data_IF_588975419303
#
_entry.id   IF_588975419303
#
_cell.length_a   1.000
_cell.length_b   1.000
_cell.length_c   1.000
_cell.angle_alpha   90.00
_cell.angle_beta   90.00
_cell.angle_gamma   90.00
#
_symmetry.space_group_name_H-M   'P 1'
#
loop_
_entity.id
_entity.type
_entity.pdbx_description
1 polymer ?
#
# COMPACT_ATOMS: atom_id res chain seq x y z
N UNK A 1 30.28 33.54 -14.82
CA UNK A 1 29.98 32.35 -13.47
C UNK A 1 29.37 31.27 -13.91
N UNK A 2 30.52 30.71 -13.90
CA UNK A 2 30.15 28.96 -14.46
C UNK A 2 29.27 27.94 -13.35
N UNK A 3 28.31 28.13 -12.85
CA UNK A 3 27.65 27.37 -11.73
C UNK A 3 27.47 25.65 -12.22
N UNK A 4 28.34 25.18 -11.85
CA UNK A 4 28.35 23.71 -11.89
C UNK A 4 27.42 23.31 -11.74
N UNK A 5 26.32 22.44 -12.58
CA UNK A 5 25.01 21.53 -12.54
C UNK A 5 25.36 20.40 -12.02
N UNK A 6 26.74 19.98 -11.45
CA UNK A 6 26.61 18.33 -11.44
C UNK A 6 27.12 17.48 -10.30
N UNK A 7 25.99 18.31 -9.27
CA UNK A 7 26.17 16.90 -7.88
C UNK A 7 25.16 16.18 -7.66
N UNK A 8 23.82 16.77 -8.66
CA UNK A 8 22.34 15.69 -8.41
C UNK A 8 22.48 14.52 -9.23
N UNK A 9 23.56 13.32 -8.79
CA UNK A 9 23.66 11.61 -9.10
C UNK A 9 22.34 11.11 -7.79
N UNK A 10 20.81 11.00 -8.74
CA UNK A 10 19.91 10.04 -7.98
C UNK A 10 19.76 10.39 -6.48
N UNK A 11 18.78 11.12 -5.95
CA UNK A 11 18.33 11.33 -5.06
C UNK A 11 16.86 9.84 -5.68
N UNK A 12 17.20 8.72 -4.73
CA UNK A 12 16.23 7.49 -4.57
C UNK A 12 15.37 7.40 -3.79
N UNK A 13 14.80 8.23 -3.87
CA UNK A 13 12.87 7.95 -3.43
C UNK A 13 12.46 7.05 -3.71
N UNK A 14 11.94 5.60 -3.07
CA UNK A 14 11.73 4.52 -2.98
C UNK A 14 10.25 5.15 -2.62
N UNK A 15 9.13 4.62 -3.72
CA UNK A 15 7.66 4.36 -3.02
C UNK A 15 7.74 2.48 -2.50
N UNK A 16 7.63 2.76 -1.40
CA UNK A 16 7.43 1.42 -0.15
C UNK A 16 5.73 1.08 -0.78
N UNK A 17 5.84 0.09 -1.38
CA UNK A 17 4.58 -0.95 -2.00
C UNK A 17 4.37 -2.36 -2.16
N UNK A 18 3.19 -2.79 -1.88
CA UNK A 18 3.06 -4.08 -1.79
C UNK A 18 1.91 -4.72 -2.90
N UNK A 19 2.20 -5.36 -3.09
CA UNK A 19 1.24 -5.75 -4.99
C UNK A 19 0.69 -6.84 -4.77
N UNK A 20 -0.54 -6.65 -5.81
CA UNK A 20 -1.33 -7.89 -6.63
C UNK A 20 -1.67 -8.66 -7.82
N UNK A 21 -1.66 -9.78 -7.53
CA UNK A 21 -2.48 -11.15 -9.08
C UNK A 21 -3.43 -12.33 -8.26
N UNK A 22 -4.49 -12.14 -8.99
CA UNK A 22 -6.14 -13.07 -8.17
C UNK A 22 -5.81 -14.11 -8.98
N UNK A 23 -6.39 -15.42 -8.33
CA UNK A 23 -7.63 -16.07 -8.95
C UNK A 23 -8.76 -16.37 -8.26
N UNK A 24 -10.21 -16.81 -9.19
CA UNK A 24 -11.55 -17.36 -8.79
C UNK A 24 -11.44 -18.68 -8.69
N UNK A 25 -12.91 -18.64 -7.69
CA UNK A 25 -13.26 -19.74 -7.41
C UNK A 25 -14.88 -19.77 -7.51
N UNK A 26 -15.91 -20.52 -8.22
CA UNK A 26 -17.25 -20.44 -8.55
C UNK A 26 -17.66 -21.85 -8.02
N UNK A 27 -18.42 -21.29 -6.90
CA UNK A 27 -19.91 -22.41 -6.80
C UNK A 27 -20.00 -22.48 -5.21
N UNK A 28 -21.21 -22.15 -4.55
CA UNK A 28 -22.44 -22.88 -3.77
C UNK A 28 -23.24 -21.75 -3.08
N UNK A 29 -24.66 -21.62 -3.63
CA UNK A 29 -25.77 -21.22 -3.19
C UNK A 29 -25.90 -21.52 -1.36
N UNK A 30 -25.11 -21.29 -0.73
CA UNK A 30 -25.75 -21.15 1.07
C UNK A 30 -26.22 -20.25 1.31
N UNK A 31 -27.16 -19.87 2.66
CA UNK A 31 -27.77 -18.91 3.01
C UNK A 31 -26.46 -17.62 3.33
N UNK A 32 -26.49 -16.51 3.00
CA UNK A 32 -25.87 -15.45 3.21
C UNK A 32 -25.66 -15.45 5.06
N UNK A 33 -24.98 -15.75 5.23
CA UNK A 33 -24.42 -15.38 6.79
C UNK A 33 -23.79 -14.24 6.70
N UNK A 34 -24.44 -13.17 7.11
CA UNK A 34 -23.76 -12.02 7.31
C UNK A 34 -22.92 -11.80 8.00
N UNK A 35 -21.99 -11.62 7.49
CA UNK A 35 -20.77 -11.15 7.88
C UNK A 35 -20.06 -10.37 9.58
N UNK A 36 -20.02 -11.07 10.45
CA UNK A 36 -20.26 -10.48 12.05
C UNK A 36 -19.48 -9.04 12.39
N UNK A 37 -19.71 -8.90 13.00
CA UNK A 37 -19.10 -7.39 13.41
C UNK A 37 -17.88 -7.67 14.62
N UNK A 38 -16.66 -6.64 14.48
CA UNK A 38 -15.63 -6.87 15.46
C UNK A 38 -16.01 -7.20 17.00
N UNK A 39 -16.72 -7.04 17.47
CA UNK A 39 -17.13 -7.13 18.85
C UNK A 39 -17.65 -8.53 19.36
N UNK A 40 -17.77 -9.44 18.35
CA UNK A 40 -18.67 -10.54 18.68
C UNK A 40 -17.64 -11.82 17.84
N UNK A 41 -15.82 -11.16 17.77
CA UNK A 41 -15.00 -12.30 17.46
C UNK A 41 -14.79 -13.11 18.75
N UNK A 42 -14.15 -14.92 18.06
CA UNK A 42 -13.90 -15.83 18.82
C UNK A 42 -12.57 -15.16 19.18
N UNK A 43 -11.97 -14.94 20.76
CA UNK A 43 -10.77 -14.88 21.20
C UNK A 43 -9.91 -15.28 20.73
N UNK A 44 -10.00 -16.51 19.87
CA UNK A 44 -8.86 -17.33 19.12
C UNK A 44 -8.61 -16.68 17.93
N UNK A 45 -8.96 -15.87 17.56
CA UNK A 45 -9.38 -14.78 16.23
C UNK A 45 -8.21 -13.51 16.60
N UNK A 46 -9.27 -13.02 17.81
CA UNK A 46 -8.31 -11.74 18.12
C UNK A 46 -6.68 -12.05 18.56
N UNK A 47 -6.94 -13.13 19.45
CA UNK A 47 -5.33 -13.37 19.68
C UNK A 47 -4.24 -13.77 18.63
N UNK A 48 -4.88 -14.22 17.37
CA UNK A 48 -4.04 -15.10 16.65
C UNK A 48 -3.69 -14.06 15.72
N UNK A 49 -4.28 -12.41 15.47
CA UNK A 49 -4.28 -11.26 14.88
C UNK A 49 -3.18 -10.51 15.57
N UNK A 50 -3.30 -10.78 17.24
CA UNK A 50 -2.32 -9.91 18.14
C UNK A 50 -0.81 -10.73 18.22
N UNK A 51 -0.97 -12.13 17.88
CA UNK A 51 0.63 -12.62 17.73
C UNK A 51 1.14 -12.65 16.34
N UNK A 52 0.22 -12.31 15.13
CA UNK A 52 0.97 -11.49 14.38
C UNK A 52 1.38 -10.16 14.36
N UNK A 53 0.94 -9.57 14.77
CA UNK A 53 1.41 -7.91 15.14
C UNK A 53 2.36 -8.02 16.02
N UNK A 54 2.59 -8.79 16.87
CA UNK A 54 3.65 -8.82 17.98
C UNK A 54 5.00 -9.61 17.46
N UNK A 55 5.05 -10.59 16.23
CA UNK A 55 5.94 -10.71 15.11
C UNK A 55 6.63 -9.66 14.55
N UNK A 56 5.62 -9.44 13.79
CA UNK A 56 5.72 -7.97 12.67
C UNK A 56 6.47 -6.99 13.14
N UNK A 57 5.93 -6.38 14.92
CA UNK A 57 6.54 -5.43 15.01
C UNK A 57 8.21 -5.84 16.04
N UNK A 58 8.04 -7.06 16.42
CA UNK A 58 9.72 -7.46 16.83
C UNK A 58 10.76 -7.64 15.35
N UNK A 59 9.96 -7.47 13.92
CA UNK A 59 10.54 -7.74 12.69
C UNK A 59 11.26 -9.04 12.94
N UNK A 60 10.52 -9.83 13.12
CA UNK A 60 10.95 -11.35 13.52
C UNK A 60 10.21 -12.12 11.83
N UNK A 61 11.06 -12.62 10.84
CA UNK A 61 10.34 -12.70 9.64
C UNK A 61 9.99 -14.31 9.62
N UNK A 62 10.49 -14.90 10.15
CA UNK A 62 10.00 -16.59 10.64
C UNK A 62 9.24 -16.42 11.34
N UNK A 63 8.65 -15.58 12.56
CA UNK A 63 7.64 -15.79 13.57
C UNK A 63 6.67 -15.49 12.68
N UNK A 64 6.66 -14.55 11.71
CA UNK A 64 5.48 -13.81 10.79
C UNK A 64 4.58 -15.15 10.16
N UNK A 65 5.82 -15.79 9.78
CA UNK A 65 6.36 -16.82 8.10
C UNK A 65 5.07 -18.04 8.96
N UNK A 66 4.95 -18.22 10.20
CA UNK A 66 4.56 -19.09 10.47
C UNK A 66 2.96 -19.30 10.61
N UNK A 67 2.81 -17.83 10.57
CA UNK A 67 1.53 -17.60 10.07
C UNK A 67 0.80 -17.57 8.42
N UNK A 68 1.43 -18.19 8.10
CA UNK A 68 1.07 -18.07 6.31
C UNK A 68 1.21 -19.59 5.90
N UNK A 69 0.08 -19.96 5.24
CA UNK A 69 0.74 -21.56 4.49
C UNK A 69 1.58 -21.50 3.57
N UNK A 70 2.35 -22.40 3.32
CA UNK A 70 2.81 -22.96 2.21
C UNK A 70 2.41 -22.89 1.10
N UNK A 71 1.53 -22.71 1.28
CA UNK A 71 0.41 -23.02 -0.05
C UNK A 71 -0.06 -21.54 -0.24
N UNK A 72 -0.04 -20.62 0.06
CA UNK A 72 -0.74 -19.45 0.16
C UNK A 72 -0.87 -18.42 -0.73
N UNK A 73 -2.04 -18.64 -1.15
CA UNK A 73 -2.25 -18.01 -2.28
C UNK A 73 -2.94 -16.30 -2.08
N UNK A 74 -2.27 -15.04 -1.75
CA UNK A 74 -2.31 -14.15 -2.24
C UNK A 74 -2.99 -13.79 -3.60
N UNK A 75 -3.77 -12.41 -3.41
CA UNK A 75 -4.18 -11.34 -4.44
C UNK A 75 -3.21 -10.74 -5.38
N UNK A 76 -1.93 -11.04 -4.74
CA UNK A 76 -0.56 -10.52 -5.04
C UNK A 76 0.16 -10.89 -5.71
N UNK A 77 -0.18 -12.27 -6.16
CA UNK A 77 1.04 -13.32 -6.57
C UNK A 77 2.53 -13.30 -5.25
N UNK A 78 2.16 -13.04 -4.84
CA UNK A 78 3.09 -13.09 -3.32
C UNK A 78 2.99 -14.62 -2.84
N UNK A 79 3.69 -15.55 -3.53
CA UNK A 79 4.27 -17.30 -2.41
C UNK A 79 4.47 -16.54 -1.37
N UNK A 80 4.55 -17.62 0.25
CA UNK A 80 5.52 -16.98 0.88
C UNK A 80 6.71 -16.89 0.75
N UNK A 81 7.76 -17.29 -0.35
CA UNK A 81 9.08 -16.85 -0.15
C UNK A 81 9.25 -15.71 -0.84
N UNK A 82 8.20 -14.84 -1.77
CA UNK A 82 7.97 -13.76 -2.13
C UNK A 82 7.81 -12.80 -0.95
N UNK A 83 6.72 -13.09 -0.37
CA UNK A 83 6.36 -12.57 0.94
C UNK A 83 7.81 -12.33 2.10
N UNK A 84 8.36 -13.36 1.93
CA UNK A 84 9.82 -12.78 2.85
C UNK A 84 10.55 -12.31 2.49
N UNK A 85 10.92 -12.48 1.20
CA UNK A 85 11.64 -11.47 0.64
C UNK A 85 11.06 -9.67 0.64
N UNK A 86 10.07 -9.71 1.11
CA UNK A 86 9.39 -8.30 0.66
C UNK A 86 9.27 -7.81 2.71
N UNK A 87 9.20 -8.60 3.07
CA UNK A 87 8.89 -8.43 4.60
C UNK A 87 10.73 -7.41 4.89
N UNK A 88 11.34 -8.83 4.53
CA UNK A 88 12.85 -8.70 4.70
C UNK A 88 13.66 -6.88 4.20
N UNK A 89 12.83 -6.78 3.19
CA UNK A 89 13.52 -5.92 2.35
C UNK A 89 12.61 -4.52 2.80
N UNK A 90 11.19 -4.31 3.62
CA UNK A 90 10.95 -3.81 4.02
C UNK A 90 11.22 -3.19 5.48
N UNK A 91 11.72 -3.99 6.29
CA UNK A 91 12.02 -4.12 7.55
C UNK A 91 13.76 -3.54 7.58
N UNK A 92 14.40 -3.81 6.44
CA UNK A 92 15.76 -3.24 6.18
C UNK A 92 15.60 -1.97 6.00
N UNK A 93 14.69 -1.30 5.00
CA UNK A 93 14.23 0.01 5.00
C UNK A 93 13.86 1.01 5.99
N UNK A 94 12.90 0.43 6.83
CA UNK A 94 12.10 0.45 8.01
C UNK A 94 12.56 -0.21 9.02
N UNK A 95 13.79 0.05 9.69
CA UNK A 95 13.74 -0.41 11.22
C UNK A 95 13.59 -0.67 11.94
N UNK A 96 12.17 0.70 12.30
CA UNK A 96 11.88 0.88 13.24
C UNK A 96 10.23 0.84 12.93
N UNK A 97 9.77 0.12 11.89
CA UNK A 97 8.16 0.14 11.14
C UNK A 97 7.74 -1.09 12.40
N UNK A 98 6.79 -0.17 13.18
CA UNK A 98 5.47 -0.57 13.70
C UNK A 98 4.46 -1.23 13.48
N UNK A 99 3.23 -1.95 13.39
CA UNK A 99 1.96 -2.40 13.11
C UNK A 99 0.75 -2.62 14.11
N UNK A 100 0.13 -2.16 13.42
CA UNK A 100 -1.43 -2.40 14.07
C UNK A 100 -2.26 -2.78 13.39
N UNK A 101 -3.11 -4.19 13.61
CA UNK A 101 -3.76 -4.66 12.50
C UNK A 101 -5.79 -4.94 13.37
N UNK A 102 -6.26 -4.28 13.27
CA UNK A 102 -7.93 -4.12 13.49
C UNK A 102 -8.90 -4.90 12.78
N UNK A 103 -9.69 -5.80 13.13
CA UNK A 103 -10.54 -6.47 12.79
C UNK A 103 -11.60 -5.85 12.52
N UNK A 104 -12.22 -5.73 11.21
CA UNK A 104 -13.28 -5.27 10.44
C UNK A 104 -14.34 -5.67 10.24
N UNK A 105 -14.31 -6.83 9.32
CA UNK A 105 -15.37 -8.31 9.49
C UNK A 105 -14.67 -9.34 9.80
N UNK A 106 -15.86 -10.64 9.98
CA UNK A 106 -15.60 -12.02 10.37
C UNK A 106 -16.71 -12.48 10.13
N UNK A 107 -16.61 -14.01 9.07
CA UNK A 107 -17.19 -15.02 9.24
C UNK A 107 -16.98 -16.48 9.29
N UNK A 108 -17.50 -17.60 9.90
CA UNK A 108 -17.17 -18.72 10.26
C UNK A 108 -17.17 -19.18 8.89
N UNK A 109 -16.24 -20.40 8.92
CA UNK A 109 -16.15 -21.14 7.60
C UNK A 109 -16.08 -22.66 8.33
N UNK A 110 -16.53 -23.68 7.36
CA UNK A 110 -16.39 -25.01 8.28
C UNK A 110 -14.90 -25.52 8.53
N UNK A 111 -13.70 -25.23 8.12
CA UNK A 111 -12.07 -25.02 8.29
C UNK A 111 -11.69 -24.14 9.24
N UNK A 112 -12.21 -22.80 9.18
CA UNK A 112 -12.01 -21.69 10.04
C UNK A 112 -12.97 -20.48 9.91
N UNK A 113 -12.08 -18.91 8.97
CA UNK A 113 -12.72 -17.99 9.24
C UNK A 113 -12.37 -17.54 7.72
N UNK A 114 -13.30 -16.34 7.29
CA UNK A 114 -13.06 -15.68 6.60
C UNK A 114 -12.98 -14.15 7.34
N UNK A 115 -11.92 -13.65 7.13
CA UNK A 115 -11.79 -11.83 7.96
C UNK A 115 -11.08 -11.35 7.08
N UNK A 116 -12.19 -9.68 7.42
CA UNK A 116 -11.23 -8.49 7.21
C UNK A 116 -10.70 -7.60 7.99
N UNK A 117 -9.88 -7.03 7.31
CA UNK A 117 -9.03 -6.42 8.38
C UNK A 117 -8.31 -5.19 7.89
N UNK A 118 -8.09 -4.19 8.74
CA UNK A 118 -7.03 -2.68 8.49
C UNK A 118 -6.04 -2.75 9.27
N UNK A 119 -5.19 -2.88 9.03
CA UNK A 119 -3.41 -2.88 9.17
C UNK A 119 -2.72 -1.43 8.65
N UNK A 120 -2.72 -1.02 10.06
CA UNK A 120 -1.94 0.23 9.78
C UNK A 120 -0.45 -0.33 10.08
N UNK A 121 0.63 0.94 9.21
CA UNK A 121 1.87 0.54 9.71
C UNK A 121 2.69 1.97 9.24
N UNK A 122 3.50 2.26 10.10
CA UNK A 122 4.58 3.38 11.12
C UNK A 122 5.85 3.08 11.03
N UNK A 123 6.65 3.83 10.16
CA UNK A 123 7.99 3.79 10.39
C UNK A 123 8.73 5.25 10.05
N UNK A 124 10.37 4.89 10.36
CA UNK A 124 10.73 5.79 9.61
C UNK A 124 12.12 4.80 8.56
N UNK A 125 12.78 5.72 7.83
CA UNK A 125 13.87 5.72 6.68
C UNK A 125 15.16 6.43 6.45
N UNK A 126 15.86 6.19 6.65
CA UNK A 126 17.13 7.11 6.35
C UNK A 126 17.52 7.11 4.87
N UNK A 127 17.73 8.25 4.06
CA UNK A 127 18.18 7.94 2.64
C UNK A 127 18.52 9.40 2.50
N UNK A 128 19.79 8.77 1.92
CA UNK A 128 20.62 10.11 1.50
C UNK A 128 20.75 11.24 2.49
N UNK A 129 21.27 11.24 3.38
CA UNK A 129 21.03 12.08 4.75
C UNK A 129 19.89 12.58 4.74
N UNK A 130 18.04 12.17 4.47
CA UNK A 130 17.15 12.53 4.41
C UNK A 130 16.67 11.62 5.36
N UNK A 131 15.65 11.92 6.38
CA UNK A 131 14.91 11.07 6.85
C UNK A 131 13.20 11.33 6.36
N UNK A 132 12.80 10.25 6.40
CA UNK A 132 11.47 9.55 5.79
C UNK A 132 10.59 9.34 6.82
N UNK A 133 9.46 9.67 6.56
CA UNK A 133 8.31 8.91 7.97
C UNK A 133 7.73 8.52 7.18
N UNK A 134 7.04 7.53 7.14
CA UNK A 134 6.18 6.52 6.60
C UNK A 134 4.90 6.90 7.69
N UNK A 135 3.73 6.46 6.91
CA UNK A 135 2.24 5.85 7.21
C UNK A 135 1.47 5.14 6.06
N UNK A 136 1.20 4.20 6.62
CA UNK A 136 0.20 3.26 5.30
C UNK A 136 -0.75 2.58 5.62
N UNK A 137 -1.65 2.34 5.27
CA UNK A 137 -3.12 1.62 5.65
C UNK A 137 -3.17 0.95 4.45
N UNK A 138 -3.69 -0.53 4.88
CA UNK A 138 -3.84 -1.70 4.04
C UNK A 138 -5.17 -2.58 4.70
N UNK A 139 -6.05 -2.33 3.71
CA UNK A 139 -7.34 -3.17 3.85
C UNK A 139 -7.41 -4.28 3.10
N UNK A 140 -7.58 -5.49 4.15
CA UNK A 140 -7.34 -6.89 3.03
C UNK A 140 -8.95 -8.05 3.62
N UNK A 141 -8.69 -8.72 2.82
CA UNK A 141 -9.94 -10.30 3.43
C UNK A 141 -8.77 -11.15 3.17
N UNK A 142 -8.74 -11.97 4.26
CA UNK A 142 -8.00 -13.02 4.66
C UNK A 142 -9.11 -14.49 4.72
N UNK A 143 -8.76 -15.56 4.21
CA UNK A 143 -8.75 -16.82 4.87
C UNK A 143 -8.07 -17.41 5.69
N UNK A 144 -8.49 -17.93 6.70
CA UNK A 144 -7.73 -18.53 7.62
C UNK A 144 -8.45 -19.57 7.94
N UNK A 145 -7.27 -21.28 7.82
CA UNK A 145 -7.51 -22.03 8.41
C UNK A 145 -6.25 -22.60 9.36
N UNK A 146 -7.44 -23.23 10.44
CA UNK A 146 -6.45 -23.89 11.61
C UNK A 146 -5.72 -22.35 12.08
N UNK A 147 -4.59 -22.15 11.89
CA UNK A 147 -3.94 -21.21 12.25
C UNK A 147 -3.06 -19.99 11.35
N UNK A 148 -3.14 -20.89 10.03
CA UNK A 148 -2.75 -20.40 9.08
C UNK A 148 -3.87 -19.31 7.91
N UNK A 149 -3.13 -18.02 7.87
CA UNK A 149 -3.75 -17.23 6.34
C UNK A 149 -3.14 -18.44 5.16
N UNK A 150 -4.35 -18.85 4.77
CA UNK A 150 -4.04 -19.61 3.19
C UNK A 150 -4.43 -18.78 1.87
N UNK A 151 -5.29 -17.74 2.31
CA UNK A 151 -5.16 -17.19 1.35
C UNK A 151 -5.46 -15.73 1.89
N UNK A 152 -4.91 -14.63 1.16
CA UNK A 152 -4.97 -12.75 1.75
C UNK A 152 -5.08 -12.10 0.01
N UNK A 153 -6.51 -11.19 0.16
CA UNK A 153 -6.86 -10.91 -0.83
C UNK A 153 -6.57 -8.73 -0.48
N UNK A 154 -6.22 -7.98 -0.95
CA UNK A 154 -6.03 -6.73 -0.47
C UNK A 154 -7.01 -6.04 -1.51
N UNK A 155 -7.89 -5.17 -0.50
CA UNK A 155 -9.12 -4.50 -0.82
C UNK A 155 -8.72 -3.20 -1.28
N UNK A 156 -8.07 -2.52 -0.55
CA UNK A 156 -7.26 -1.07 -0.45
C UNK A 156 -6.29 -1.19 0.36
N UNK A 157 -5.51 -0.40 -0.64
CA UNK A 157 -3.98 0.50 -0.13
C UNK A 157 -3.53 1.57 -0.10
N UNK A 158 -3.08 2.35 0.94
CA UNK A 158 -2.46 3.36 0.80
C UNK A 158 -1.44 4.28 1.71
N UNK A 159 -0.48 5.07 0.77
CA UNK A 159 0.51 4.94 1.93
C UNK A 159 1.13 6.77 1.55
N UNK A 160 1.19 7.01 2.82
CA UNK A 160 2.20 8.73 2.32
C UNK A 160 3.90 8.71 2.94
N UNK A 161 4.56 8.71 2.57
CA UNK A 161 6.02 8.97 2.76
C UNK A 161 6.31 11.00 3.06
N UNK A 162 6.99 11.09 3.76
CA UNK A 162 6.95 12.51 4.54
C UNK A 162 8.82 12.97 4.90
N UNK A 163 8.89 14.05 4.61
CA UNK A 163 10.60 14.21 4.87
C UNK A 163 10.61 15.92 4.64
N UNK A 164 11.37 16.71 5.81
CA UNK A 164 11.56 17.98 5.53
C UNK A 164 10.96 18.75 7.15
N UNK A 165 11.17 19.41 7.59
CA UNK A 165 10.36 20.42 8.79
C UNK A 165 9.12 20.47 8.40
N UNK A 166 8.89 20.29 7.16
CA UNK A 166 6.96 21.21 6.68
C UNK A 166 6.70 20.77 5.69
N UNK A 167 6.79 19.44 5.74
CA UNK A 167 6.32 18.49 4.10
C UNK A 167 4.65 18.92 4.13
N UNK A 168 4.83 19.62 2.62
CA UNK A 168 3.47 20.11 2.01
C UNK A 168 2.32 18.94 2.71
N UNK A 169 1.20 19.08 2.64
CA UNK A 169 0.16 18.27 3.10
C UNK A 169 -0.96 18.11 1.59
N UNK A 170 -0.81 16.98 1.38
CA UNK A 170 -1.64 16.46 0.48
C UNK A 170 -2.74 15.60 0.60
N UNK A 171 -4.09 15.98 -0.09
CA UNK A 171 -5.18 15.47 -0.45
C UNK A 171 -5.00 14.79 -1.38
N UNK A 172 -5.10 13.66 -1.89
CA UNK A 172 -5.62 12.72 -3.10
C UNK A 172 -6.66 12.11 -2.97
N UNK A 173 -7.80 12.57 -4.62
CA UNK A 173 -8.40 11.83 -5.16
C UNK A 173 -8.31 10.92 -6.13
N UNK A 174 -8.55 9.97 -5.61
CA UNK A 174 -8.55 8.80 -6.45
C UNK A 174 -9.50 7.52 -6.28
N UNK A 175 -10.46 7.31 -7.21
CA UNK A 175 -11.51 6.03 -7.13
C UNK A 175 -10.59 5.01 -6.32
N UNK A 176 -11.25 3.99 -5.74
CA UNK A 176 -10.81 2.85 -5.10
C UNK A 176 -10.99 1.47 -6.16
N UNK A 177 -11.72 1.55 -7.31
CA UNK A 177 -12.01 0.64 -8.88
C UNK A 177 -12.87 1.41 -9.67
N UNK A 178 -11.96 0.88 -10.75
CA UNK A 178 -12.84 1.44 -12.15
C UNK A 178 -12.54 0.19 -12.79
N UNK A 179 -13.17 -0.27 -14.21
CA UNK A 179 -13.42 -0.89 -15.55
C UNK A 179 -12.12 -0.50 -16.03
N UNK A 180 -11.85 -1.42 -16.92
CA UNK A 180 -10.93 -0.71 -18.50
C UNK A 180 -11.41 -0.45 -19.10
N UNK A 181 -10.67 0.16 -19.62
CA UNK A 181 -10.53 1.44 -20.71
C UNK A 181 -12.02 2.34 -20.11
N UNK A 182 -12.11 2.94 -18.83
CA UNK A 182 -13.02 4.13 -18.70
C UNK A 182 -11.77 5.17 -18.12
N UNK A 183 -12.23 6.25 -18.24
CA UNK A 183 -11.91 7.24 -18.09
C UNK A 183 -11.72 7.91 -16.35
N UNK A 184 -10.80 8.04 -15.94
CA UNK A 184 -10.66 8.53 -14.18
C UNK A 184 -9.59 10.19 -13.96
N UNK A 185 -10.09 10.70 -12.91
CA UNK A 185 -9.54 11.51 -12.90
C UNK A 185 -8.64 11.21 -11.43
N UNK A 186 -7.48 11.70 -11.41
CA UNK A 186 -6.07 11.68 -10.19
C UNK A 186 -5.90 12.97 -10.08
N UNK A 187 -6.43 13.84 -8.96
CA UNK A 187 -6.00 15.11 -7.83
C UNK A 187 -5.31 14.51 -6.75
N UNK A 188 -4.27 15.41 -7.14
CA UNK A 188 -3.35 15.53 -5.51
C UNK A 188 -3.39 17.09 -5.54
N UNK A 189 -3.89 17.53 -4.40
CA UNK A 189 -4.29 19.27 -4.04
C UNK A 189 -3.32 19.16 -2.51
N UNK A 190 -2.70 20.28 -3.08
CA UNK A 190 -1.48 21.08 -1.56
C UNK A 190 -2.82 21.78 -0.84
N UNK A 191 -2.67 21.47 0.05
CA UNK A 191 -3.47 22.37 1.38
C UNK A 191 -3.38 23.73 1.53
N UNK A 192 -2.07 23.47 1.67
CA UNK A 192 -1.59 25.08 2.13
C UNK A 192 -1.64 26.08 1.02
N UNK A 193 -1.65 27.42 1.30
CA UNK A 193 -1.78 28.29 0.47
C UNK A 193 -0.11 28.69 -0.44
N UNK A 194 -0.66 28.16 -1.59
CA UNK A 194 1.21 28.36 -2.07
C UNK A 194 1.89 29.94 -2.28
N UNK A 195 1.03 30.79 -1.80
CA UNK A 195 2.03 32.32 -1.85
C UNK A 195 2.95 32.13 -3.51
N UNK A 196 4.21 32.80 -2.88
CA UNK A 196 5.26 32.75 -4.03
C UNK A 196 6.03 31.51 -3.87
N UNK A 197 5.74 30.45 -2.82
CA UNK A 197 6.58 29.21 -3.26
C UNK A 197 6.58 28.34 -4.19
N UNK A 198 7.46 27.95 -4.94
CA UNK A 198 8.10 27.18 -5.89
C UNK A 198 7.48 25.35 -5.20
N UNK A 199 6.55 25.06 -6.23
CA UNK A 199 6.07 23.45 -5.95
C UNK A 199 6.58 22.18 -7.34
N UNK A 200 7.41 21.75 -7.14
CA UNK A 200 7.75 20.50 -8.28
C UNK A 200 6.90 19.46 -7.76
N UNK A 201 6.65 19.01 -8.91
CA UNK A 201 5.81 17.51 -8.42
C UNK A 201 5.82 16.81 -9.86
N UNK A 202 5.17 15.41 -9.79
CA UNK A 202 4.74 14.45 -10.38
C UNK A 202 3.70 13.34 -10.23
N UNK A 203 3.55 12.67 -11.36
CA UNK A 203 2.19 12.27 -10.95
C UNK A 203 3.06 10.22 -11.47
N UNK A 204 2.84 9.62 -10.73
CA UNK A 204 3.45 8.19 -11.61
C UNK A 204 2.55 6.85 -11.10
N UNK A 205 2.12 5.73 -12.50
CA UNK A 205 1.54 4.89 -13.24
C UNK A 205 1.86 3.91 -12.28
N UNK A 206 2.15 2.93 -11.97
CA UNK A 206 2.98 1.54 -11.76
C UNK A 206 1.80 0.58 -11.89
N UNK A 207 2.14 -0.67 -12.59
CA UNK A 207 2.14 -2.24 -12.23
C UNK A 207 1.76 -2.46 -10.87
N UNK A 208 1.04 -2.81 -10.47
CA UNK A 208 1.13 -4.18 -8.90
C UNK A 208 1.45 -5.52 -9.78
N UNK A 209 3.16 -5.57 -9.64
CA UNK A 209 3.71 -7.01 -9.74
C UNK A 209 4.85 -6.87 -8.99
N UNK A 210 5.40 -8.44 -8.62
CA UNK A 210 5.83 -8.71 -7.72
C UNK A 210 7.22 -8.48 -7.36
N UNK A 211 7.60 -7.91 -8.48
CA UNK A 211 9.32 -7.22 -8.93
C UNK A 211 8.91 -5.46 -8.18
N UNK A 212 7.93 -5.10 -8.56
CA UNK A 212 7.45 -3.12 -8.26
C UNK A 212 7.50 -3.33 -6.93
N UNK A 213 7.62 -4.15 -5.93
CA UNK A 213 7.88 -4.60 -4.38
C UNK A 213 9.25 -3.97 -4.03
N UNK A 214 10.16 -4.14 -5.33
CA UNK A 214 11.59 -4.28 -5.24
C UNK A 214 12.50 -2.58 -5.71
N UNK A 215 11.44 -2.53 -6.87
CA UNK A 215 12.67 -1.28 -8.07
C UNK A 215 11.42 -0.15 -8.01
N UNK A 216 12.80 0.76 -8.13
CA UNK A 216 12.09 2.21 -8.00
C UNK A 216 12.31 2.58 -9.26
N UNK A 217 11.23 3.69 -9.79
CA UNK A 217 11.37 4.00 -11.23
C UNK A 217 11.94 5.23 -11.17
N UNK A 218 12.47 5.84 -12.34
CA UNK A 218 13.25 7.05 -12.57
C UNK A 218 11.84 7.98 -12.03
N UNK A 219 12.52 8.92 -11.86
CA UNK A 219 11.52 9.90 -11.34
C UNK A 219 11.50 11.48 -12.07
N UNK A 220 10.49 12.20 -12.96
CA UNK A 220 10.82 13.11 -13.27
C UNK A 220 10.13 14.11 -12.94
N UNK A 221 10.53 15.31 -12.48
CA UNK A 221 9.72 15.92 -11.74
C UNK A 221 9.67 17.77 -12.92
N UNK A 222 8.25 18.12 -12.91
CA UNK A 222 7.81 19.37 -13.44
C UNK A 222 7.31 20.27 -12.26
N UNK A 223 7.85 21.55 -12.72
CA UNK A 223 6.77 22.72 -11.97
C UNK A 223 5.55 22.61 -11.98
N UNK A 224 4.90 23.21 -10.98
CA UNK A 224 3.64 23.13 -10.32
C UNK A 224 2.98 24.29 -10.52
N UNK A 225 2.50 24.76 -11.66
CA UNK A 225 1.59 25.86 -12.06
C UNK A 225 0.71 26.48 -11.25
N UNK A 226 -0.10 25.81 -10.73
CA UNK A 226 -1.14 25.19 -9.94
C UNK A 226 -0.65 24.76 -8.17
N UNK A 227 -1.85 24.42 -7.26
CA UNK A 227 -1.77 24.52 -5.88
C UNK A 227 -1.64 22.60 -6.15
N UNK A 228 -1.25 21.67 -6.62
CA UNK A 228 -1.51 20.52 -7.07
C UNK A 228 -0.90 20.03 -8.41
N UNK A 229 -1.75 18.16 -8.88
CA UNK A 229 -1.64 17.94 -9.59
C UNK A 229 -2.66 17.22 -9.99
N UNK A 230 -2.96 17.45 -11.57
CA UNK A 230 -4.56 17.24 -11.60
C UNK A 230 -4.23 16.37 -13.53
N UNK A 231 -4.40 14.76 -13.32
CA UNK A 231 -4.22 13.92 -14.06
C UNK A 231 -5.61 13.30 -14.41
N UNK A 232 -5.65 13.15 -15.71
CA UNK A 232 -6.70 12.28 -16.29
C UNK A 232 -6.34 11.38 -16.67
N UNK A 233 -7.02 9.49 -16.39
CA UNK A 233 -6.03 8.28 -17.12
C UNK A 233 -7.01 7.64 -17.59
N UNK A 234 -6.72 6.40 -18.31
CA UNK A 234 -7.18 5.80 -19.20
C UNK A 234 -6.67 4.08 -18.70
N UNK A 235 -6.83 2.89 -17.92
CA UNK A 235 -6.09 1.77 -18.18
C UNK A 235 -6.71 0.71 -18.76
N UNK A 236 -6.38 0.38 -20.19
CA UNK A 236 -6.73 -0.44 -21.26
C UNK A 236 -6.89 -2.07 -20.87
N UNK A 237 -6.31 -2.63 -19.75
CA UNK A 237 -6.35 -3.81 -19.38
C UNK A 237 -6.57 -4.26 -17.69
N UNK A 238 -7.06 -4.97 -17.35
CA UNK A 238 -7.29 -5.04 -15.93
C UNK A 238 -6.10 -5.35 -15.65
N UNK A 239 -5.68 -5.18 -14.13
CA UNK A 239 -4.96 -5.41 -13.14
C UNK A 239 -3.99 -4.37 -12.55
N UNK A 240 -4.34 -4.28 -11.26
CA UNK A 240 -4.28 -3.02 -10.16
C UNK A 240 -3.03 -2.44 -10.71
N UNK A 241 -3.01 -0.72 -9.74
CA UNK A 241 -2.40 -0.15 -10.35
C UNK A 241 -1.86 0.57 -8.83
N UNK A 242 -0.38 1.20 -8.32
CA UNK A 242 -0.52 2.15 -8.02
C UNK A 242 -0.33 3.65 -8.54
N UNK A 243 -1.03 4.34 -8.00
CA UNK A 243 -1.16 5.74 -8.51
C UNK A 243 -0.20 6.96 -7.62
N UNK A 244 0.58 7.61 -7.69
CA UNK A 244 1.57 8.39 -6.85
C UNK A 244 1.24 9.76 -7.17
N UNK A 245 1.30 10.72 -6.34
CA UNK A 245 1.62 11.53 -6.12
C UNK A 245 3.12 12.10 -5.74
N UNK A 246 4.35 12.58 -5.98
CA UNK A 246 5.12 13.33 -5.44
C UNK A 246 5.07 15.02 -5.54
N UNK A 247 5.41 15.67 -4.47
CA UNK A 247 5.38 16.86 -4.34
C UNK A 247 6.64 17.44 -3.76
N UNK A 248 7.00 18.72 -4.18
CA UNK A 248 8.28 18.98 -3.29
C UNK A 248 8.56 20.37 -3.29
N UNK A 249 8.50 20.64 -2.07
CA UNK A 249 8.64 22.22 -1.65
C UNK A 249 10.18 22.27 -0.55
N UNK A 250 10.59 23.62 -1.03
CA UNK A 250 11.92 24.05 -0.64
C UNK A 250 11.58 23.76 1.38
N UNK A 251 10.91 23.10 1.99
CA UNK A 251 10.90 22.44 3.39
C UNK A 251 9.94 21.60 3.36
N UNK A 252 9.87 20.36 2.39
CA UNK A 252 10.02 19.13 2.89
C UNK A 252 8.87 18.82 0.94
N UNK A 253 9.08 17.12 1.35
CA UNK A 253 8.78 16.29 0.53
C UNK A 253 7.41 15.71 0.72
N UNK A 254 6.52 14.99 0.14
CA UNK A 254 5.19 14.23 0.36
C UNK A 254 4.98 13.54 -1.19
N UNK A 255 5.09 12.47 -0.57
CA UNK A 255 4.95 10.91 -1.90
C UNK A 255 2.95 10.16 -1.04
N UNK A 256 2.18 10.79 -1.64
CA UNK A 256 0.87 9.86 -1.29
C UNK A 256 0.85 9.12 -2.60
N UNK A 257 0.45 7.53 -2.43
CA UNK A 257 -0.10 6.30 -2.92
C UNK A 257 -1.17 6.03 -2.87
N UNK A 258 -1.94 5.73 -3.68
CA UNK A 258 -3.27 4.54 -3.54
C UNK A 258 -2.88 3.79 -4.60
N UNK A 259 -3.66 2.50 -3.96
CA UNK A 259 -4.19 1.33 -5.16
C UNK A 259 -5.43 1.90 -5.75
N UNK A 260 -5.18 1.57 -7.02
CA UNK A 260 -6.47 1.50 -8.10
C UNK A 260 -6.59 0.72 -8.52
N UNK A 261 -7.84 -0.24 -8.23
CA UNK A 261 -8.23 -1.85 -8.89
C UNK A 261 -8.62 -1.37 -10.39
N UNK A 262 -8.39 -2.09 -11.02
CA UNK A 262 -8.95 -2.17 -12.45
C UNK A 262 -9.49 -3.69 -12.78
N UNK A 263 -10.84 -3.61 -12.57
CA UNK A 263 -10.85 -5.57 -12.70
C UNK A 263 -12.56 -4.99 -13.84
N UNK A 264 -12.69 -6.07 -14.03
CA UNK A 264 -13.95 -5.98 -14.85
C UNK A 264 -15.23 -6.72 -13.88
N UNK A 265 -16.42 -5.69 -13.98
CA UNK A 265 -17.18 -5.78 -13.30
C UNK A 265 -17.56 -7.35 -13.53
N UNK A 266 -18.34 -7.44 -12.63
CA UNK A 266 -19.54 -8.83 -11.77
C UNK A 266 -20.36 -9.32 -12.61
N UNK A 267 -20.11 -9.78 -13.89
CA UNK A 267 -21.51 -9.87 -14.48
C UNK A 267 -22.16 -11.51 -13.79
#
# INVERSE_FOLDING_TARGET
>A
MDVSLSVWRSIRLMPLRSMAVGLMLIGAIGESAKAATPDTAPPELTNLLSQIDAAANQRDVEAVLEFYSPNLTHSDGLTRDSLEAALSNLWQRFPDATYETQLTSWEAIDNGYVIETRTTMTGTETTDDREFALNATIDSRQRIEGQAIVEQTILAEQSRLTSGDNPPTIEVSLPGTIRPNTQFTFDAVVQEPLGDRLLLGTALEEPVSVEAYTTTPPIDFELLNSGGLFKVGTIPEAGDRWISAIVVRDDGITVATQRLQVQESDR
#
